data_IF_717442941849
#
_entry.id   IF_717442941849
#
_cell.length_a   1.000
_cell.length_b   1.000
_cell.length_c   1.000
_cell.angle_alpha   90.00
_cell.angle_beta   90.00
_cell.angle_gamma   90.00
#
_symmetry.space_group_name_H-M   'P 1'
#
loop_
_entity.id
_entity.type
_entity.pdbx_description
1 polymer ?
#
# COMPACT_ATOMS: atom_id res chain seq x y z
N UNK A 1 -7.09 -15.06 5.43
CA UNK A 1 -6.54 -14.01 6.01
C UNK A 1 -7.50 -12.76 6.72
N UNK A 2 -7.39 -12.40 7.80
CA UNK A 2 -8.21 -11.51 8.73
C UNK A 2 -7.59 -10.15 8.09
N UNK A 3 -9.08 -9.75 7.33
CA UNK A 3 -8.21 -8.15 6.69
C UNK A 3 -8.45 -7.22 8.03
N UNK A 4 -7.78 -6.30 8.07
CA UNK A 4 -7.52 -5.17 9.12
C UNK A 4 -7.01 -4.20 8.75
N UNK A 5 -7.68 -2.67 9.07
CA UNK A 5 -7.86 -1.45 8.60
C UNK A 5 -6.39 -1.00 9.31
N UNK A 6 -5.02 -0.52 8.70
CA UNK A 6 -3.90 0.01 9.48
C UNK A 6 -4.00 1.58 9.75
N UNK A 7 -5.27 1.40 10.73
CA UNK A 7 -5.34 2.58 12.20
C UNK A 7 -4.71 1.91 13.13
N UNK A 8 -4.58 2.94 14.04
CA UNK A 8 -3.87 2.90 15.74
C UNK A 8 -4.34 1.96 16.11
N UNK A 9 -5.77 1.76 16.54
CA UNK A 9 -6.18 0.37 17.01
C UNK A 9 -6.05 -0.77 16.27
N UNK A 10 -6.26 -0.83 14.65
CA UNK A 10 -5.91 -2.05 13.97
C UNK A 10 -4.59 -2.39 14.49
N UNK A 11 -3.75 -1.53 14.38
CA UNK A 11 -2.12 -1.82 14.63
C UNK A 11 -2.01 -2.96 15.91
N UNK A 12 -2.65 -2.47 17.07
CA UNK A 12 -2.72 -3.07 18.38
C UNK A 12 -3.26 -4.73 18.21
N UNK A 13 -4.14 -4.81 16.97
CA UNK A 13 -5.19 -5.68 16.98
C UNK A 13 -3.98 -6.69 16.21
N UNK A 14 -3.91 -6.24 14.71
CA UNK A 14 -3.02 -6.85 14.41
C UNK A 14 -1.73 -7.83 15.09
N UNK A 15 -1.30 -6.99 15.97
CA UNK A 15 0.29 -7.00 16.68
C UNK A 15 -0.45 -8.87 18.00
N UNK A 16 -1.59 -8.58 18.42
CA UNK A 16 -2.10 -9.09 18.76
C UNK A 16 -2.70 -11.32 18.60
N UNK A 17 -3.55 -10.82 17.46
CA UNK A 17 -3.68 -11.89 16.59
C UNK A 17 -2.84 -12.18 15.62
N UNK A 18 -1.66 -11.51 15.51
CA UNK A 18 -0.30 -12.42 14.93
C UNK A 18 0.37 -12.85 15.93
N UNK A 19 0.45 -12.87 17.22
CA UNK A 19 1.14 -13.44 18.23
C UNK A 19 -0.14 -14.73 18.07
N UNK A 20 -1.38 -14.53 18.01
CA UNK A 20 -2.08 -16.05 18.20
C UNK A 20 -2.10 -17.00 16.91
N UNK A 21 -1.28 -16.87 15.85
CA UNK A 21 -0.78 -17.23 14.87
C UNK A 21 -1.92 -17.34 13.49
N UNK A 22 -2.78 -16.67 13.93
CA UNK A 22 -3.65 -15.83 12.98
C UNK A 22 -3.30 -14.98 11.44
N UNK A 23 -3.20 -15.66 10.52
CA UNK A 23 -3.01 -14.80 8.52
C UNK A 23 -3.50 -13.91 8.58
N UNK A 24 -2.90 -12.68 8.55
CA UNK A 24 -3.74 -11.27 8.41
C UNK A 24 -3.11 -10.65 7.35
N UNK A 25 -4.09 -10.04 6.77
CA UNK A 25 -4.13 -8.98 5.46
C UNK A 25 -4.13 -7.40 6.27
N UNK A 26 -3.20 -6.63 6.56
CA UNK A 26 -3.25 -5.57 6.72
C UNK A 26 -3.98 -4.71 5.46
N UNK A 27 -4.73 -3.60 5.92
CA UNK A 27 -5.20 -2.70 4.87
C UNK A 27 -5.44 -1.02 5.00
N UNK A 28 -6.12 -0.77 4.06
CA UNK A 28 -6.06 0.74 4.63
C UNK A 28 -4.65 1.26 4.84
N UNK A 29 -3.92 0.62 3.71
CA UNK A 29 -2.27 1.62 3.56
C UNK A 29 -1.80 2.13 2.72
N UNK A 30 -1.58 3.62 3.01
CA UNK A 30 -1.74 4.07 1.66
C UNK A 30 -0.42 5.35 1.50
N UNK A 31 0.50 5.02 2.20
CA UNK A 31 2.02 5.46 2.40
C UNK A 31 2.81 4.50 3.21
N UNK A 32 4.10 4.65 2.91
CA UNK A 32 5.38 3.94 3.45
C UNK A 32 5.62 4.18 4.78
N UNK A 33 5.10 4.95 5.45
CA UNK A 33 4.81 4.98 7.35
C UNK A 33 3.66 4.42 7.40
N UNK A 34 3.14 4.04 6.87
CA UNK A 34 2.19 2.92 7.67
C UNK A 34 2.35 1.77 7.59
N UNK A 35 2.91 1.11 6.21
CA UNK A 35 3.31 0.16 5.92
C UNK A 35 4.80 -0.12 6.93
N UNK A 36 5.67 0.60 7.27
CA UNK A 36 6.24 0.81 8.37
C UNK A 36 5.65 0.47 9.93
N UNK A 37 4.80 0.74 9.67
CA UNK A 37 3.98 0.97 11.47
C UNK A 37 2.99 -0.64 11.28
N UNK A 38 2.67 -1.18 10.14
CA UNK A 38 2.05 -2.25 10.13
C UNK A 38 3.58 -3.50 10.07
N UNK A 39 4.32 -3.10 9.45
CA UNK A 39 5.75 -4.22 9.66
C UNK A 39 6.36 -4.75 11.33
N UNK A 40 6.24 -3.52 11.77
CA UNK A 40 7.32 -3.29 12.93
C UNK A 40 5.97 -4.49 14.20
N UNK A 41 4.87 -4.08 13.75
CA UNK A 41 3.37 -4.99 14.44
C UNK A 41 4.04 -6.06 14.53
N UNK A 42 3.30 -7.05 13.01
CA UNK A 42 3.66 -7.56 12.41
C UNK A 42 4.86 -8.55 13.24
N UNK A 43 6.28 -7.94 13.30
CA UNK A 43 7.35 -8.40 13.74
C UNK A 43 6.93 -8.89 15.22
N UNK A 44 6.84 -7.65 15.95
CA UNK A 44 6.43 -7.82 17.54
C UNK A 44 5.42 -9.03 17.82
N UNK A 45 4.23 -9.44 17.03
CA UNK A 45 3.67 -10.24 16.94
C UNK A 45 4.15 -11.84 16.94
N UNK A 46 4.75 -11.68 15.48
CA UNK A 46 5.53 -12.69 15.82
C UNK A 46 6.10 -13.34 16.64
N UNK A 47 7.37 -12.78 17.37
CA UNK A 47 7.77 -12.75 18.37
C UNK A 47 7.31 -13.16 19.65
N UNK A 48 6.44 -12.45 20.12
CA UNK A 48 5.22 -12.71 21.08
C UNK A 48 4.44 -13.89 21.07
N UNK A 49 4.26 -14.51 19.80
CA UNK A 49 3.71 -15.65 19.57
C UNK A 49 4.62 -17.03 19.47
N UNK A 50 5.94 -16.70 19.04
CA UNK A 50 7.01 -17.32 19.23
C UNK A 50 6.99 -18.23 21.05
N UNK A 51 7.35 -16.91 21.81
CA UNK A 51 7.47 -16.64 22.88
C UNK A 51 6.36 -17.56 23.89
N UNK A 52 4.93 -17.34 23.42
CA UNK A 52 4.24 -18.50 24.06
C UNK A 52 4.00 -19.68 23.56
N UNK A 53 4.88 -20.36 22.65
CA UNK A 53 4.80 -21.32 21.96
C UNK A 53 4.00 -21.73 20.65
N UNK A 54 3.43 -20.75 20.22
CA UNK A 54 2.49 -20.56 18.49
C UNK A 54 3.48 -20.54 17.43
N UNK A 55 3.07 -21.99 16.75
CA UNK A 55 3.98 -21.99 15.66
C UNK A 55 3.37 -21.60 14.48
N UNK A 56 4.40 -20.52 13.86
CA UNK A 56 3.90 -19.70 12.25
C UNK A 56 4.40 -20.91 11.35
N UNK A 57 4.80 -21.78 11.40
CA UNK A 57 4.49 -22.93 9.89
C UNK A 57 3.84 -22.53 9.28
N UNK A 58 3.81 -22.14 7.77
CA UNK A 58 2.81 -22.00 6.87
C UNK A 58 1.95 -20.95 7.48
N UNK A 59 2.39 -19.95 8.16
CA UNK A 59 1.91 -18.22 8.33
C UNK A 59 2.06 -17.77 7.25
N UNK A 60 1.33 -17.08 7.30
CA UNK A 60 1.09 -15.75 6.10
C UNK A 60 0.31 -14.44 6.32
N UNK A 61 1.54 -13.67 5.90
CA UNK A 61 1.00 -12.10 5.86
C UNK A 61 1.23 -10.84 4.72
N UNK A 62 0.56 -9.86 4.47
CA UNK A 62 0.89 -9.50 3.42
C UNK A 62 0.00 -7.78 4.32
N UNK A 63 0.74 -6.59 3.58
CA UNK A 63 0.37 -5.49 3.70
C UNK A 63 0.11 -5.12 2.47
N UNK A 64 -1.22 -4.64 2.70
CA UNK A 64 -1.93 -4.09 1.43
C UNK A 64 -2.29 -2.54 0.99
N UNK A 65 -1.01 -2.18 0.58
CA UNK A 65 -1.18 -0.49 -0.63
C UNK A 65 -2.76 -0.38 -1.04
N UNK A 66 -2.87 1.09 -0.88
CA UNK A 66 -3.93 1.28 -1.79
C UNK A 66 -2.98 2.54 -2.56
N UNK A 67 -2.47 2.57 -3.39
CA UNK A 67 -1.48 2.98 -4.27
C UNK A 67 -2.42 4.80 -4.32
N UNK A 68 -3.76 4.29 -5.48
CA UNK A 68 -3.92 4.90 -6.17
C UNK A 68 -5.09 5.66 -5.65
N UNK A 69 -5.32 5.49 -4.16
CA UNK A 69 -6.17 6.11 -3.18
C UNK A 69 -5.22 7.46 -2.88
N UNK A 70 -4.08 6.88 -2.62
CA UNK A 70 -2.88 7.86 -2.04
C UNK A 70 -2.77 9.06 -3.33
N UNK A 71 -2.38 8.34 -4.45
CA UNK A 71 -2.38 9.44 -5.76
C UNK A 71 -3.19 10.33 -6.06
N UNK A 72 -4.60 10.09 -5.59
CA UNK A 72 -5.78 10.94 -5.48
C UNK A 72 -6.38 11.70 -4.11
N UNK A 73 -5.10 11.93 -3.55
CA UNK A 73 -5.11 12.80 -2.01
C UNK A 73 -5.04 13.98 -2.47
N UNK A 74 -6.29 15.02 -2.24
CA UNK A 74 -5.90 16.40 -2.30
C UNK A 74 -5.08 17.26 -1.56
N UNK A 75 -4.21 16.32 -0.59
CA UNK A 75 -3.01 16.73 0.06
C UNK A 75 -1.87 16.65 -1.03
N UNK A 76 -2.16 16.04 -2.10
CA UNK A 76 -1.00 16.43 -2.93
C UNK A 76 -1.20 17.05 -4.58
N UNK A 77 -2.74 17.70 -4.09
CA UNK A 77 -3.10 18.88 -5.22
C UNK A 77 -2.45 19.91 -4.33
N UNK A 78 -1.19 19.85 -3.87
CA UNK A 78 -0.54 21.64 -3.24
C UNK A 78 -0.44 22.57 -4.09
N UNK A 79 -2.23 23.46 -3.80
CA UNK A 79 -2.98 24.29 -4.22
C UNK A 79 -1.09 25.57 -3.65
N UNK A 80 -0.25 25.04 -2.95
CA UNK A 80 1.01 26.39 -2.30
C UNK A 80 1.96 26.24 -2.62
N UNK A 81 2.77 25.16 -3.62
CA UNK A 81 3.89 24.74 -4.25
C UNK A 81 4.01 25.11 -5.81
N UNK A 82 2.63 25.43 -6.39
CA UNK A 82 2.85 25.56 -7.79
C UNK A 82 3.01 24.42 -8.58
N UNK A 83 3.35 22.99 -8.59
CA UNK A 83 3.78 22.01 -8.80
C UNK A 83 2.38 20.89 -9.12
N UNK A 84 1.96 20.93 -10.25
CA UNK A 84 1.08 19.77 -10.79
C UNK A 84 1.86 18.51 -11.54
N UNK A 85 1.76 17.45 -10.60
CA UNK A 85 1.71 15.98 -10.76
C UNK A 85 0.53 15.89 -12.18
N UNK A 86 1.32 15.38 -13.36
CA UNK A 86 0.66 15.04 -14.28
C UNK A 86 0.25 13.73 -13.70
N UNK A 87 -1.08 13.18 -14.97
CA UNK A 87 -1.05 11.64 -14.57
C UNK A 87 -0.20 10.72 -14.48
N UNK A 88 0.68 10.38 -15.50
CA UNK A 88 1.79 9.40 -15.54
C UNK A 88 2.50 9.46 -14.14
N UNK A 89 3.27 10.96 -13.79
CA UNK A 89 3.59 11.36 -12.92
C UNK A 89 3.15 10.90 -11.32
N UNK A 90 2.10 10.87 -11.57
CA UNK A 90 1.22 10.35 -10.01
C UNK A 90 1.59 8.83 -10.85
N UNK A 91 0.79 8.14 -11.38
CA UNK A 91 1.01 6.92 -11.61
C UNK A 91 2.30 6.45 -11.01
N UNK A 92 3.61 6.85 -11.24
CA UNK A 92 4.93 6.51 -10.96
C UNK A 92 4.70 6.77 -9.51
N UNK A 93 4.79 7.72 -9.07
CA UNK A 93 4.88 7.71 -7.73
C UNK A 93 4.06 6.93 -6.47
N UNK A 94 2.97 6.31 -7.22
CA UNK A 94 2.67 5.27 -6.76
C UNK A 94 3.69 3.56 -6.95
N UNK A 95 4.13 3.51 -7.85
CA UNK A 95 5.42 2.93 -8.45
C UNK A 95 6.61 3.08 -7.36
N UNK A 96 6.79 4.25 -7.39
CA UNK A 96 7.99 4.26 -6.32
C UNK A 96 7.38 4.19 -4.93
N UNK A 97 6.16 4.46 -4.23
CA UNK A 97 5.79 4.14 -2.91
C UNK A 97 5.69 2.61 -2.63
N UNK A 98 5.41 1.77 -3.59
CA UNK A 98 5.22 0.48 -3.57
C UNK A 98 6.93 0.07 -3.81
N UNK A 99 7.79 0.22 -4.43
CA UNK A 99 9.26 -0.18 -4.26
C UNK A 99 9.90 0.25 -2.93
N UNK A 100 9.40 1.70 -2.22
CA UNK A 100 10.21 2.03 -0.84
C UNK A 100 9.62 1.32 0.34
N UNK A 101 8.27 1.09 0.15
CA UNK A 101 7.28 -0.09 0.97
C UNK A 101 8.38 -1.92 1.16
N UNK A 102 8.65 -2.01 -0.07
CA UNK A 102 9.06 -3.66 -0.08
C UNK A 102 10.36 -3.11 0.33
N UNK A 103 11.14 -2.19 -0.12
CA UNK A 103 12.45 -1.71 0.76
C UNK A 103 12.48 -1.64 2.48
N UNK A 104 11.60 -0.87 2.32
CA UNK A 104 11.16 -1.29 4.03
C UNK A 104 10.99 -2.32 5.31
N UNK A 105 10.40 -3.24 4.24
CA UNK A 105 9.61 -4.35 4.75
C UNK A 105 10.96 -5.29 4.95
N UNK A 106 11.60 -4.65 3.76
CA UNK A 106 12.93 -6.27 3.72
C UNK A 106 14.08 -5.90 4.93
N UNK A 107 14.58 -4.70 4.82
CA UNK A 107 15.18 -3.72 6.06
C UNK A 107 14.56 -4.09 7.22
N UNK A 108 13.27 -4.31 7.60
CA UNK A 108 13.49 -4.28 8.87
C UNK A 108 12.85 -6.31 9.31
N UNK A 109 12.85 -6.96 8.26
CA UNK A 109 13.19 -8.19 8.32
C UNK A 109 12.12 -8.99 8.94
N UNK A 110 10.37 -8.04 8.28
CA UNK A 110 9.62 -8.11 8.85
C UNK A 110 8.68 -9.70 7.86
N UNK A 111 8.23 -10.62 8.68
CA UNK A 111 7.95 -11.84 7.86
C UNK A 111 6.81 -11.76 6.95
N UNK A 112 6.13 -10.62 6.08
CA UNK A 112 5.22 -9.96 5.76
C UNK A 112 5.90 -10.11 4.07
N UNK A 113 4.74 -10.06 3.27
CA UNK A 113 5.10 -9.28 1.74
C UNK A 113 3.85 -7.89 1.50
N UNK A 114 4.47 -6.98 0.84
CA UNK A 114 3.50 -6.08 0.11
C UNK A 114 2.51 -6.71 -0.88
N UNK A 115 1.40 -6.33 -0.05
CA UNK A 115 0.63 -6.46 -1.61
C UNK A 115 0.05 -4.92 -2.12
N UNK A 116 -0.28 -4.79 -3.22
CA UNK A 116 -0.80 -3.78 -3.82
C UNK A 116 -2.37 -3.71 -4.49
N UNK A 117 -2.99 -2.73 -4.39
CA UNK A 117 -4.32 -3.06 -4.92
C UNK A 117 -4.83 -1.32 -5.49
N UNK A 118 -5.91 -0.99 -5.44
CA UNK A 118 -6.00 0.35 -6.39
C UNK A 118 -5.54 0.64 -7.90
N UNK A 119 -4.81 -0.26 -8.33
CA UNK A 119 -4.41 -0.40 -9.29
C UNK A 119 -4.84 0.72 -10.78
N UNK A 120 -4.15 1.33 -11.21
CA UNK A 120 -5.06 2.55 -12.40
C UNK A 120 -4.07 2.36 -13.40
N UNK A 121 -4.74 2.46 -14.86
CA UNK A 121 -3.67 3.07 -16.40
C UNK A 121 -3.04 4.26 -15.75
N UNK A 122 -1.87 4.31 -16.82
CA UNK A 122 -1.43 5.41 -17.05
C UNK A 122 -1.69 5.80 -18.30
N UNK A 123 -1.34 7.19 -18.86
CA UNK A 123 -1.81 7.82 -20.36
C UNK A 123 -1.62 6.71 -20.91
N UNK A 124 -2.66 7.25 -22.68
CA UNK A 124 -2.81 6.03 -23.55
C UNK A 124 -3.50 4.56 -23.03
N UNK A 125 -2.80 3.75 -23.90
CA UNK A 125 -3.37 2.03 -23.59
C UNK A 125 -2.81 1.47 -22.68
N UNK A 126 -1.13 1.52 -21.78
CA UNK A 126 -0.81 0.71 -21.06
C UNK A 126 -1.37 1.41 -19.56
N UNK A 127 -1.46 0.49 -19.22
CA UNK A 127 -1.24 0.24 -17.42
C UNK A 127 -0.22 0.07 -16.65
N UNK A 128 0.30 1.07 -16.78
CA UNK A 128 1.63 1.63 -15.82
C UNK A 128 1.77 0.82 -14.61
N UNK A 129 0.55 1.00 -13.63
CA UNK A 129 0.86 0.09 -12.34
C UNK A 129 1.30 -1.25 -12.78
N UNK A 130 0.49 -2.15 -13.35
CA UNK A 130 0.64 -3.17 -13.80
C UNK A 130 2.06 -3.63 -14.26
N UNK A 131 2.22 -3.04 -15.72
CA UNK A 131 3.73 -2.93 -16.00
C UNK A 131 5.08 -2.57 -14.90
N UNK A 132 5.20 -1.81 -14.57
CA UNK A 132 5.80 -2.18 -13.50
C UNK A 132 5.88 -2.11 -12.09
N UNK A 133 5.21 -2.62 -11.41
CA UNK A 133 5.10 -3.03 -10.12
C UNK A 133 4.89 -4.89 -10.62
N UNK A 134 4.85 -5.48 -11.80
CA UNK A 134 5.27 -6.62 -11.76
C UNK A 134 7.45 -6.95 -11.94
N UNK A 135 7.58 -6.16 -11.82
CA UNK A 135 8.88 -6.27 -11.59
C UNK A 135 9.20 -5.85 -10.00
N UNK A 136 8.31 -5.71 -9.62
CA UNK A 136 8.74 -6.06 -7.76
C UNK A 136 8.27 -7.62 -7.43
N UNK A 137 8.74 -7.70 -5.87
CA UNK A 137 8.62 -9.12 -5.68
C UNK A 137 7.18 -8.90 -3.88
N UNK A 138 6.00 -8.55 -5.17
CA UNK A 138 4.89 -8.25 -4.25
C UNK A 138 3.79 -8.83 -4.51
N UNK A 139 2.82 -9.10 -4.37
CA UNK A 139 1.53 -9.05 -4.67
C UNK A 139 0.19 -7.73 -5.38
N UNK A 140 -0.37 -8.47 -6.37
CA UNK A 140 -1.41 -7.46 -6.70
C UNK A 140 -2.73 -8.02 -6.70
N UNK A 141 -3.41 -7.43 -5.90
CA UNK A 141 -4.63 -7.56 -6.52
C UNK A 141 -5.59 -7.02 -7.38
N UNK A 142 -6.24 -7.05 -8.16
CA UNK A 142 -6.48 -6.97 -9.63
C UNK A 142 -7.92 -6.76 -9.89
N UNK A 143 -8.69 -5.77 -10.42
CA UNK A 143 -10.19 -5.78 -10.68
C UNK A 143 -10.13 -6.70 -12.19
N UNK A 144 -11.43 -6.73 -12.37
CA UNK A 144 -11.27 -7.82 -13.48
C UNK A 144 -10.67 -7.03 -15.00
N UNK A 145 -10.99 -6.08 -15.17
CA UNK A 145 -10.30 -5.02 -16.00
C UNK A 145 -8.76 -5.28 -16.38
N UNK A 146 -8.03 -5.23 -14.69
CA UNK A 146 -6.92 -5.65 -14.63
C UNK A 146 -6.14 -6.81 -14.65
N UNK A 147 -7.12 -7.46 -14.77
CA UNK A 147 -7.17 -9.14 -14.56
C UNK A 147 -7.02 -9.20 -16.32
N UNK A 148 -7.88 -8.95 -17.07
CA UNK A 148 -7.99 -8.77 -18.89
C UNK A 148 -6.80 -8.53 -19.01
N UNK A 149 -6.45 -6.81 -19.32
CA UNK A 149 -5.07 -6.48 -19.66
C UNK A 149 -4.13 -7.12 -19.10
N UNK A 150 -4.20 -7.64 -17.78
CA UNK A 150 -2.59 -8.19 -17.50
C UNK A 150 -2.17 -9.88 -18.31
N UNK A 151 -3.67 -10.49 -18.59
CA UNK A 151 -3.27 -11.43 -19.33
C UNK A 151 -2.86 -11.25 -20.63
N UNK A 152 -3.55 -10.27 -20.90
CA UNK A 152 -3.78 -10.23 -22.87
C UNK A 152 -2.71 -9.25 -23.32
N UNK A 153 -2.15 -8.67 -22.53
CA UNK A 153 -1.24 -7.79 -22.92
C UNK A 153 0.24 -7.29 -21.78
N UNK A 154 0.28 -7.91 -20.79
CA UNK A 154 1.61 -7.97 -19.90
C UNK A 154 2.45 -8.81 -20.86
N UNK A 155 3.71 -8.42 -21.10
CA UNK A 155 4.64 -8.60 -22.03
C UNK A 155 5.44 -9.53 -20.56
N UNK A 156 6.30 -11.01 -20.47
CA UNK A 156 7.17 -11.44 -19.79
C UNK A 156 8.27 -10.82 -19.61
N UNK A 157 8.77 -10.48 -20.78
CA UNK A 157 10.13 -9.56 -21.07
C UNK A 157 10.28 -8.60 -20.36
N UNK A 158 9.00 -7.54 -20.37
CA UNK A 158 8.67 -6.37 -19.57
C UNK A 158 8.85 -6.48 -18.13
N UNK A 159 8.14 -7.36 -17.58
CA UNK A 159 8.44 -7.28 -16.56
C UNK A 159 9.67 -8.31 -15.54
N UNK A 160 10.65 -9.16 -16.91
CA UNK A 160 12.03 -9.18 -16.38
C UNK A 160 12.51 -8.28 -16.40
N UNK A 161 12.96 -6.85 -17.20
CA UNK A 161 13.34 -5.93 -16.96
C UNK A 161 13.67 -5.35 -15.64
N UNK A 162 14.97 -4.34 -14.89
CA UNK A 162 14.33 -4.21 -13.91
C UNK A 162 13.70 -2.90 -13.80
N UNK A 163 13.21 -2.70 -12.38
CA UNK A 163 12.48 -1.52 -12.45
C UNK A 163 13.42 -0.31 -12.21
N UNK A 164 13.01 0.99 -13.34
CA UNK A 164 13.92 2.45 -13.45
C UNK A 164 12.47 3.27 -13.30
N UNK A 165 13.35 4.01 -12.12
CA UNK A 165 12.25 5.14 -11.99
C UNK A 165 12.85 6.33 -12.74
N UNK A 166 12.25 7.20 -13.47
CA UNK A 166 12.84 8.36 -13.91
C UNK A 166 13.59 9.36 -12.92
N UNK A 167 14.19 9.74 -12.92
CA UNK A 167 15.15 10.52 -11.94
C UNK A 167 14.29 11.88 -11.93
N UNK A 168 13.97 12.52 -12.94
CA UNK A 168 13.50 13.55 -12.96
C UNK A 168 12.18 13.96 -12.33
N UNK A 169 11.42 12.60 -12.57
CA UNK A 169 10.55 12.64 -11.16
C UNK A 169 10.86 12.12 -9.89
N UNK A 170 11.26 11.65 -9.96
CA UNK A 170 12.03 11.60 -8.16
C UNK A 170 12.55 13.11 -7.48
N UNK A 171 13.42 13.48 -8.32
CA UNK A 171 13.78 15.00 -8.06
C UNK A 171 12.42 15.52 -7.56
N UNK A 172 11.45 15.75 -8.28
CA UNK A 172 10.47 16.47 -8.07
C UNK A 172 9.39 15.98 -7.09
N UNK A 173 9.04 14.56 -6.82
CA UNK A 173 8.73 14.38 -5.87
C UNK A 173 9.02 14.57 -4.58
N UNK A 174 10.38 14.53 -4.73
CA UNK A 174 11.14 14.79 -3.02
C UNK A 174 10.73 16.96 -2.73
N UNK A 175 11.05 17.61 -4.14
CA UNK A 175 10.10 19.07 -3.96
C UNK A 175 8.80 18.89 -3.49
N UNK A 176 8.24 17.69 -3.15
CA UNK A 176 6.97 18.12 -2.84
C UNK A 176 6.79 17.42 -1.53
N UNK A 177 6.64 18.40 -0.68
CA UNK A 177 6.45 17.82 0.73
C UNK A 177 5.50 16.72 1.07
N UNK A 178 4.39 16.48 1.25
CA UNK A 178 3.62 15.23 0.60
C UNK A 178 3.94 14.12 0.53
N UNK A 179 4.71 14.43 -0.99
CA UNK A 179 4.96 12.81 -1.33
C UNK A 179 6.28 12.78 -0.92
N UNK A 180 7.31 13.90 -0.91
CA UNK A 180 8.43 12.98 -0.10
C UNK A 180 7.88 12.42 1.56
N UNK A 181 7.45 12.81 1.63
CA UNK A 181 7.43 12.17 3.39
C UNK A 181 6.30 10.91 3.04
N UNK A 182 5.87 10.72 1.99
CA UNK A 182 4.81 9.64 1.82
C UNK A 182 5.70 8.16 1.51
N UNK A 183 7.54 8.91 1.31
CA UNK A 183 7.84 7.65 0.71
C UNK A 183 9.41 7.30 1.67
N UNK A 184 9.19 8.26 2.67
CA UNK A 184 10.34 7.51 3.73
C UNK A 184 9.33 6.70 4.95
N UNK A 185 10.54 6.36 6.05
CA UNK A 185 9.55 5.35 6.37
C UNK A 185 9.14 6.11 8.06
N UNK A 186 9.25 7.51 7.96
CA UNK A 186 9.21 7.67 9.70
C UNK A 186 8.69 9.33 9.15
N UNK A 187 8.11 9.60 7.47
CA UNK A 187 7.37 10.66 7.07
C UNK A 187 6.15 10.97 7.81
N UNK A 188 5.51 10.72 8.16
CA UNK A 188 3.63 10.82 9.07
C UNK A 188 3.77 9.80 10.32
N UNK A 189 2.87 10.48 11.00
CA UNK A 189 2.79 10.14 12.07
C UNK A 189 1.59 9.23 12.20
N UNK A 190 0.79 8.30 12.99
CA UNK A 190 -0.10 7.82 12.73
C UNK A 190 -1.46 8.73 12.75
N UNK A 191 -1.03 9.70 13.56
CA UNK A 191 -2.37 10.87 13.85
C UNK A 191 -2.72 11.65 12.89
N UNK A 192 -1.05 11.69 11.93
CA UNK A 192 -1.32 12.64 10.74
C UNK A 192 -2.13 11.84 9.80
N UNK A 193 -1.43 10.33 9.68
CA UNK A 193 -2.17 9.67 8.77
C UNK A 193 -3.61 9.76 8.65
N UNK A 194 -4.17 9.29 10.22
CA UNK A 194 -5.50 9.19 10.51
C UNK A 194 -6.13 11.15 10.17
N UNK A 195 -5.53 11.57 10.27
CA UNK A 195 -6.41 13.07 10.10
C UNK A 195 -6.58 13.17 8.47
N UNK A 196 -5.39 12.98 7.56
CA UNK A 196 -5.60 13.27 6.09
C UNK A 196 -6.58 13.03 5.29
N UNK A 197 -7.02 13.47 4.51
CA UNK A 197 -8.23 13.44 3.76
C UNK A 197 -8.21 12.30 3.09
N UNK A 198 -7.35 11.49 2.35
CA UNK A 198 -7.43 10.06 1.68
C UNK A 198 -7.79 9.29 2.92
N UNK A 199 -7.06 9.42 3.78
CA UNK A 199 -7.04 8.08 5.12
C UNK A 199 -8.84 8.23 5.04
N UNK A 200 -9.12 9.60 5.64
CA UNK A 200 -10.36 9.65 6.10
C UNK A 200 -11.68 9.01 4.89
N UNK A 201 -11.37 9.64 3.74
CA UNK A 201 -12.34 9.25 2.57
C UNK A 201 -12.23 7.83 2.62
N UNK A 202 -11.04 7.03 2.63
CA UNK A 202 -10.82 5.76 2.34
C UNK A 202 -11.93 4.87 3.53
N UNK A 203 -11.98 5.28 4.62
CA UNK A 203 -12.34 4.31 5.90
C UNK A 203 -13.92 4.56 5.55
N UNK A 204 -14.22 6.00 5.84
CA UNK A 204 -15.73 6.40 5.12
C UNK A 204 -16.53 5.43 4.00
N UNK A 205 -15.52 5.50 2.97
CA UNK A 205 -16.33 4.78 2.09
C UNK A 205 -16.46 3.08 2.12
N UNK A 206 -15.54 2.14 3.01
CA UNK A 206 -15.52 1.04 3.81
C UNK A 206 -17.12 0.88 4.84
N UNK A 207 -16.90 2.21 5.78
CA UNK A 207 -18.16 2.03 6.29
C UNK A 207 -19.75 2.23 5.57
N UNK A 208 -19.74 2.79 4.45
CA UNK A 208 -20.64 3.19 3.57
C UNK A 208 -21.30 2.27 2.96
N UNK A 209 -20.15 1.02 2.88
CA UNK A 209 -20.05 0.06 1.96
C UNK A 209 -20.97 -1.16 2.55
N UNK A 210 -20.43 -0.65 4.01
CA UNK A 210 -20.99 -1.88 5.00
C UNK A 210 -22.59 -1.43 5.41
N UNK A 211 -22.91 -0.09 5.67
CA UNK A 211 -24.27 0.12 5.91
C UNK A 211 -25.49 -0.22 4.17
N UNK A 212 -24.83 -0.12 3.54
CA UNK A 212 -25.45 -0.95 2.61
C UNK A 212 -25.60 -2.35 2.18
N UNK A 213 -24.62 -2.92 2.78
CA UNK A 213 -24.93 -4.27 2.52
C UNK A 213 -25.76 -4.64 4.04
N UNK A 214 -25.69 -4.04 5.38
CA UNK A 214 -26.51 -4.58 6.32
C UNK A 214 -28.25 -3.78 6.09
N UNK A 215 -28.15 -2.57 5.09
CA UNK A 215 -29.53 -2.44 4.35
C UNK A 215 -30.63 -3.17 3.92
N UNK A 216 -29.48 -4.62 2.83
CA UNK A 216 -30.06 -4.88 1.83
C UNK A 216 -30.71 -6.56 2.67
N UNK A 217 -30.20 -6.72 4.33
CA UNK A 217 -30.26 -7.91 5.05
C UNK A 217 -31.44 -7.65 5.64
N UNK A 218 -31.90 -6.11 5.80
CA UNK A 218 -33.06 -6.27 6.56
C UNK A 218 -34.34 -5.82 5.67
#
# INVERSE_FOLDING_TARGET
MIKIPATRAGIEVIEELVSLGVPINVTSCICVPQVVHAARAIKRGVEKGRIRGIAHSGWRSVITMMIGRWEASPELEEKNTGVLLQEEELRWFGVLMAKKAVEEVRNLGAPTKVLVCSTRKGPGKAYLHLEELSKLPIVVTMNPEAIEWGVTLLREERSAMPLEIPSSLETKLYGIEFAHRSLIADGFSMEEIEASGAQQYNLNEFSEAMDKIEKLLR
#
